data_IF_178546827558
#
_entry.id   IF_178546827558
#
_cell.length_a   1.000
_cell.length_b   1.000
_cell.length_c   1.000
_cell.angle_alpha   90.00
_cell.angle_beta   90.00
_cell.angle_gamma   90.00
#
_symmetry.space_group_name_H-M   'P 1'
#
loop_
_entity.id
_entity.type
_entity.pdbx_description
1 polymer ?
#
# COMPACT_ATOMS: atom_id res chain seq x y z
N UNK A 1 -50.17 -5.01 -45.29
CA UNK A 1 -48.92 -5.88 -45.75
C UNK A 1 -47.90 -5.69 -45.66
N UNK A 2 -47.03 -5.59 -44.25
CA UNK A 2 -45.77 -5.47 -44.04
C UNK A 2 -44.66 -5.65 -44.93
N UNK A 3 -43.75 -4.78 -45.84
CA UNK A 3 -43.24 -4.54 -46.64
C UNK A 3 -41.89 -5.72 -45.59
N UNK A 4 -41.08 -6.22 -46.74
CA UNK A 4 -39.69 -7.38 -46.38
C UNK A 4 -38.82 -5.89 -45.30
N UNK A 5 -39.09 -4.83 -45.70
CA UNK A 5 -37.85 -3.98 -45.78
C UNK A 5 -38.20 -3.27 -44.23
N UNK A 6 -39.83 -3.24 -43.88
CA UNK A 6 -40.06 -3.06 -42.55
C UNK A 6 -39.68 -4.14 -41.36
N UNK A 7 -40.07 -5.18 -41.61
CA UNK A 7 -39.16 -6.32 -41.05
C UNK A 7 -37.62 -6.57 -40.86
N UNK A 8 -36.86 -6.22 -41.55
CA UNK A 8 -35.61 -6.10 -42.13
C UNK A 8 -35.26 -4.85 -40.62
N UNK A 9 -35.73 -3.90 -40.66
CA UNK A 9 -35.64 -2.32 -39.56
C UNK A 9 -35.74 -2.55 -38.45
N UNK A 10 -36.74 -3.21 -37.95
CA UNK A 10 -37.30 -4.19 -36.53
C UNK A 10 -36.33 -4.98 -36.18
N UNK A 11 -36.17 -6.05 -37.04
CA UNK A 11 -34.83 -7.21 -36.56
C UNK A 11 -33.89 -6.29 -36.79
N UNK A 12 -33.14 -5.24 -37.28
CA UNK A 12 -31.96 -4.42 -36.49
C UNK A 12 -32.15 -3.76 -35.29
N UNK A 13 -32.98 -2.80 -35.09
CA UNK A 13 -33.54 -2.86 -33.95
C UNK A 13 -33.54 -3.50 -32.60
N UNK A 14 -34.11 -4.43 -32.82
CA UNK A 14 -33.95 -5.40 -31.94
C UNK A 14 -33.20 -6.37 -31.61
N UNK A 15 -32.13 -6.86 -32.64
CA UNK A 15 -30.67 -7.18 -32.69
C UNK A 15 -29.90 -5.85 -31.87
N UNK A 16 -29.79 -4.48 -32.18
CA UNK A 16 -29.29 -3.70 -31.28
C UNK A 16 -29.50 -3.49 -29.95
N UNK A 17 -31.09 -3.50 -29.30
CA UNK A 17 -31.19 -3.33 -28.14
C UNK A 17 -30.90 -4.73 -27.63
N UNK A 18 -31.02 -5.67 -27.84
CA UNK A 18 -30.82 -7.18 -27.27
C UNK A 18 -29.14 -6.78 -27.06
N UNK A 19 -28.18 -6.39 -27.63
CA UNK A 19 -27.04 -6.66 -28.03
C UNK A 19 -26.70 -5.57 -26.66
N UNK A 20 -26.62 -4.23 -26.63
CA UNK A 20 -27.01 -3.18 -25.53
C UNK A 20 -28.14 -3.78 -23.99
N UNK A 21 -28.33 -4.32 -23.83
CA UNK A 21 -29.11 -5.71 -22.87
C UNK A 21 -28.33 -6.53 -22.46
N UNK A 22 -27.40 -6.96 -23.33
CA UNK A 22 -26.57 -8.13 -22.77
C UNK A 22 -25.52 -7.30 -22.28
N UNK A 23 -24.74 -6.05 -22.97
CA UNK A 23 -23.95 -5.28 -22.63
C UNK A 23 -23.83 -3.92 -21.06
N UNK A 24 -24.88 -4.03 -20.91
CA UNK A 24 -25.56 -3.24 -19.45
C UNK A 24 -25.61 -4.85 -18.38
N UNK A 25 -25.51 -5.93 -18.67
CA UNK A 25 -25.92 -7.03 -18.06
C UNK A 25 -24.25 -7.26 -17.60
N UNK A 26 -23.25 -7.47 -18.53
CA UNK A 26 -22.01 -7.49 -18.35
C UNK A 26 -21.50 -5.88 -17.20
N UNK A 27 -22.07 -5.07 -17.51
CA UNK A 27 -21.45 -3.22 -16.96
C UNK A 27 -22.00 -3.20 -15.47
N UNK A 28 -23.12 -4.56 -15.11
CA UNK A 28 -23.95 -4.76 -14.00
C UNK A 28 -23.03 -5.50 -13.29
N UNK A 29 -22.41 -6.66 -13.81
CA UNK A 29 -21.49 -7.47 -12.73
C UNK A 29 -20.06 -7.12 -12.58
N UNK A 30 -20.06 -6.15 -13.50
CA UNK A 30 -18.36 -5.24 -13.53
C UNK A 30 -18.77 -4.37 -12.31
N UNK A 31 -19.32 -3.95 -12.42
CA UNK A 31 -19.96 -2.82 -11.22
C UNK A 31 -20.13 -3.18 -9.67
N UNK A 32 -20.35 -4.72 -9.54
CA UNK A 32 -20.60 -5.37 -8.47
C UNK A 32 -19.33 -5.73 -7.87
N UNK A 33 -18.40 -6.25 -8.90
CA UNK A 33 -16.59 -6.82 -8.29
C UNK A 33 -16.07 -5.57 -7.79
N UNK A 34 -16.43 -4.42 -8.98
CA UNK A 34 -15.69 -2.97 -8.01
C UNK A 34 -16.16 -2.79 -6.85
N UNK A 35 -17.12 -2.74 -6.87
CA UNK A 35 -18.28 -2.50 -5.56
C UNK A 35 -17.00 -3.24 -4.53
N UNK A 36 -17.26 -4.76 -4.72
CA UNK A 36 -17.12 -5.58 -3.89
C UNK A 36 -15.75 -5.59 -3.53
N UNK A 37 -14.31 -4.70 -4.25
CA UNK A 37 -13.30 -4.71 -4.27
C UNK A 37 -12.97 -3.13 -3.49
N UNK A 38 -14.10 -2.56 -3.69
CA UNK A 38 -13.90 -1.10 -3.16
C UNK A 38 -14.26 -1.40 -1.47
N UNK A 39 -15.39 -2.29 -1.59
CA UNK A 39 -15.61 -2.28 0.17
C UNK A 39 -14.54 -3.57 1.18
N UNK A 40 -14.02 -4.71 0.35
CA UNK A 40 -13.12 -5.00 0.78
C UNK A 40 -12.08 -4.46 2.01
N UNK A 41 -11.40 -3.05 0.42
CA UNK A 41 -10.21 -2.55 1.05
C UNK A 41 -10.81 -1.54 2.22
N UNK A 42 -11.62 -1.08 1.96
CA UNK A 42 -12.70 0.01 2.87
C UNK A 42 -12.44 -0.88 4.00
N UNK A 43 -13.01 -2.24 4.40
CA UNK A 43 -12.80 -2.51 5.67
C UNK A 43 -11.42 -2.51 6.20
N UNK A 44 -10.35 -3.05 5.40
CA UNK A 44 -9.43 -3.11 6.15
C UNK A 44 -8.62 -1.60 6.25
N UNK A 45 -8.85 -0.91 5.61
CA UNK A 45 -8.35 0.80 5.90
C UNK A 45 -8.98 0.75 7.13
N UNK A 46 -10.07 0.92 7.01
CA UNK A 46 -10.38 0.76 8.41
C UNK A 46 -9.87 0.51 9.81
N UNK A 47 -9.39 -0.91 9.75
CA UNK A 47 -8.65 -1.58 11.01
C UNK A 47 -7.11 -0.90 10.88
N UNK A 48 -7.06 -0.26 9.51
CA UNK A 48 -5.68 0.44 9.56
C UNK A 48 -5.83 2.05 10.33
N UNK A 49 -7.00 2.47 10.01
CA UNK A 49 -7.21 3.78 10.74
C UNK A 49 -7.03 3.94 12.00
N UNK A 50 -8.01 2.58 12.82
CA UNK A 50 -7.64 2.15 14.54
C UNK A 50 -6.70 2.33 14.99
N UNK A 51 -5.38 1.25 13.79
CA UNK A 51 -4.13 0.90 14.52
C UNK A 51 -3.59 2.30 14.29
N UNK A 52 -3.71 3.04 13.70
CA UNK A 52 -2.85 4.60 13.44
C UNK A 52 -3.41 5.13 14.44
N UNK A 53 -4.69 5.40 15.17
CA UNK A 53 -5.20 6.55 16.08
C UNK A 53 -4.82 5.41 17.28
N UNK A 54 -4.41 3.95 17.86
CA UNK A 54 -3.67 3.96 18.67
C UNK A 54 -2.34 3.98 18.58
N UNK A 55 -1.78 3.91 17.92
CA UNK A 55 -0.01 4.41 17.57
C UNK A 55 0.23 6.09 17.97
N UNK A 56 -0.65 6.85 17.62
CA UNK A 56 -0.65 8.52 17.96
C UNK A 56 -1.07 8.47 19.69
N UNK A 57 -2.31 7.70 19.97
CA UNK A 57 -2.31 7.96 21.46
C UNK A 57 -0.95 7.57 22.46
N UNK A 58 -0.20 6.56 21.75
CA UNK A 58 0.95 6.05 22.39
C UNK A 58 2.06 6.80 22.54
N UNK A 59 2.19 7.64 21.15
CA UNK A 59 3.18 8.25 20.94
C UNK A 59 3.20 9.51 22.20
N UNK A 60 1.62 10.07 22.21
CA UNK A 60 1.41 11.44 22.91
C UNK A 60 1.53 11.07 23.98
N UNK A 61 1.56 9.08 24.92
CA UNK A 61 1.50 9.16 26.01
C UNK A 61 3.09 9.09 26.06
N UNK A 62 4.55 8.66 25.14
CA UNK A 62 5.32 8.41 25.35
C UNK A 62 6.30 9.80 25.72
N UNK A 63 5.40 10.92 25.04
CA UNK A 63 6.11 12.17 25.18
C UNK A 63 6.29 12.90 26.28
N UNK A 64 5.43 12.29 27.28
CA UNK A 64 5.17 12.56 29.05
C UNK A 64 6.35 12.34 29.72
N UNK A 65 6.63 13.69 30.05
CA UNK A 65 8.40 13.42 31.24
C UNK A 65 8.06 12.70 31.87
N UNK A 66 6.72 12.20 32.73
CA UNK A 66 6.45 11.66 33.97
C UNK A 66 7.44 10.36 33.04
N UNK A 67 7.15 9.75 32.53
CA UNK A 67 7.46 8.36 31.59
C UNK A 67 8.98 7.73 32.32
N UNK A 68 9.33 6.61 32.73
CA UNK A 68 10.28 6.60 32.91
C UNK A 68 10.75 5.47 31.63
N UNK A 69 12.25 5.18 31.70
CA UNK A 69 12.70 4.23 30.15
C UNK A 69 12.28 2.86 30.14
N UNK A 70 11.62 2.34 31.12
CA UNK A 70 10.91 1.45 31.02
C UNK A 70 9.81 1.21 30.26
N UNK A 71 9.06 2.00 30.66
CA UNK A 71 7.80 2.48 30.59
C UNK A 71 7.66 2.52 28.82
N UNK A 72 9.14 3.58 28.64
CA UNK A 72 8.55 4.16 26.78
C UNK A 72 9.48 2.98 26.42
N UNK A 73 9.93 1.96 26.53
CA UNK A 73 10.62 0.72 26.00
C UNK A 73 9.27 -0.13 25.56
N UNK A 74 8.35 0.03 27.15
CA UNK A 74 7.26 -0.58 26.42
C UNK A 74 6.21 -0.31 25.61
N UNK A 75 6.19 0.95 25.69
CA UNK A 75 5.55 1.58 24.68
C UNK A 75 6.20 1.73 23.10
N UNK A 76 7.42 1.61 23.05
CA UNK A 76 7.99 0.77 21.93
C UNK A 76 7.90 -0.01 21.20
N UNK A 77 7.66 -1.30 22.11
CA UNK A 77 7.47 -2.35 21.85
C UNK A 77 6.38 -2.89 21.15
N UNK A 78 5.03 -1.94 21.83
CA UNK A 78 3.76 -1.84 21.42
C UNK A 78 3.42 -1.42 19.84
N UNK A 79 4.60 -0.09 20.13
CA UNK A 79 4.05 0.73 18.58
C UNK A 79 4.64 -0.02 17.22
N UNK A 80 5.90 -0.92 17.65
CA UNK A 80 6.13 -2.08 16.68
C UNK A 80 5.63 -3.16 17.10
N UNK A 81 4.72 -3.76 17.18
CA UNK A 81 3.39 -4.92 17.23
C UNK A 81 2.54 -4.24 16.76
N UNK A 82 1.96 -3.02 16.61
CA UNK A 82 1.05 -2.39 15.73
C UNK A 82 1.17 -2.32 14.32
N UNK A 83 2.39 -1.88 14.13
CA UNK A 83 3.79 -1.46 13.10
C UNK A 83 3.41 -2.62 12.55
N UNK A 84 4.14 -3.89 12.52
CA UNK A 84 3.85 -5.25 12.37
C UNK A 84 2.42 -5.61 11.71
N UNK A 85 1.51 -5.06 12.12
CA UNK A 85 -0.48 -5.80 12.07
C UNK A 85 -0.34 -4.55 10.70
N UNK A 86 0.33 -3.65 10.89
CA UNK A 86 -0.58 -2.29 10.11
C UNK A 86 0.27 -3.36 8.39
N UNK A 87 1.57 -3.28 8.67
CA UNK A 87 2.22 -4.45 6.94
C UNK A 87 1.12 -5.79 6.85
N UNK A 88 1.18 -6.49 8.19
CA UNK A 88 -0.02 -7.75 7.64
C UNK A 88 -1.78 -7.31 7.10
N UNK A 89 -2.00 -6.40 7.86
CA UNK A 89 -2.94 -5.91 6.95
C UNK A 89 -2.69 -5.71 5.44
N UNK A 90 -2.14 -5.07 5.68
CA UNK A 90 -1.44 -4.26 3.63
C UNK A 90 -1.04 -5.56 3.19
N UNK A 91 -0.79 -6.36 3.23
CA UNK A 91 -0.27 -7.64 2.45
C UNK A 91 -0.98 -8.42 2.37
N UNK A 92 -1.50 -8.73 3.44
CA UNK A 92 -2.93 -10.05 3.13
C UNK A 92 -4.07 -9.57 2.69
N UNK A 93 -4.84 -8.50 2.79
CA UNK A 93 -5.80 -7.75 1.97
C UNK A 93 -5.80 -8.22 0.64
N UNK A 94 -6.58 -8.94 0.37
CA UNK A 94 -7.25 -9.68 -1.33
C UNK A 94 -8.81 -9.73 -1.17
N UNK A 95 -8.51 -9.57 -2.98
CA UNK A 95 -9.86 -10.46 -3.45
C UNK A 95 -9.44 -10.80 -4.93
N UNK A 96 -10.10 -11.92 -4.51
CA UNK A 96 -9.80 -12.81 -6.27
C UNK A 96 -8.55 -13.07 -6.47
N UNK A 97 -7.94 -13.66 -5.17
CA UNK A 97 -6.51 -13.27 -5.52
C UNK A 97 -5.61 -12.38 -5.54
N UNK A 98 -5.73 -11.23 -5.85
CA UNK A 98 -5.46 -10.07 -6.07
C UNK A 98 -5.16 -9.35 -4.74
N UNK A 99 -4.02 -8.90 -4.45
CA UNK A 99 -4.04 -8.20 -3.22
C UNK A 99 -4.14 -6.52 -3.95
N UNK A 100 -4.47 -6.32 -2.61
CA UNK A 100 -5.23 -4.59 -2.63
C UNK A 100 -4.33 -3.47 -2.26
N UNK A 101 -3.81 -3.49 -1.22
CA UNK A 101 -3.52 -2.74 -0.61
C UNK A 101 -1.86 -2.65 -0.30
N UNK A 102 -0.88 -3.70 -1.15
CA UNK A 102 0.64 -3.33 -1.00
C UNK A 102 1.10 -2.66 -2.13
N UNK A 103 0.15 -1.87 -3.03
CA UNK A 103 0.51 -1.36 -4.06
C UNK A 103 1.21 -2.44 -5.17
N UNK A 104 0.66 -3.68 -5.68
CA UNK A 104 0.39 -4.00 -6.59
C UNK A 104 -0.88 -4.14 -7.43
N UNK A 105 -1.45 -3.53 -6.99
CA UNK A 105 -2.98 -3.30 -7.28
C UNK A 105 -2.65 -1.88 -8.54
N UNK A 106 -2.63 -1.21 -7.60
CA UNK A 106 -2.52 0.43 -9.01
C UNK A 106 -3.93 0.41 -9.39
N UNK A 107 -4.27 1.21 -10.64
CA UNK A 107 -5.58 2.00 -11.25
C UNK A 107 -5.42 0.47 -11.98
N UNK A 108 -6.71 0.54 -11.69
CA UNK A 108 -7.61 -0.96 -12.43
C UNK A 108 -9.27 0.18 -12.49
N UNK A 109 -9.44 -0.47 -14.25
CA UNK A 109 -10.69 0.36 -14.96
C UNK A 109 -11.37 -0.68 -14.69
N UNK A 110 -13.07 -0.46 -14.49
CA UNK A 110 -14.24 -0.82 -14.54
C UNK A 110 -15.13 -0.48 -15.37
N UNK A 111 -15.56 -1.46 -16.69
CA UNK A 111 -16.00 -0.63 -17.37
C UNK A 111 -17.60 -1.18 -17.11
N UNK A 112 -18.42 0.31 -16.52
CA UNK A 112 -19.99 -0.07 -15.93
C UNK A 112 -21.12 0.53 -16.72
N UNK A 113 -20.54 0.28 -18.43
CA UNK A 113 -21.74 0.82 -19.46
C UNK A 113 -21.33 0.02 -20.26
N UNK A 114 -22.61 0.13 -21.50
CA UNK A 114 -22.49 -0.80 -23.11
C UNK A 114 -21.78 -0.27 -23.83
N UNK A 115 -21.38 1.39 -23.86
CA UNK A 115 -20.43 1.94 -24.51
C UNK A 115 -18.90 2.08 -24.34
N UNK A 116 -18.36 2.52 -25.53
CA UNK A 116 -16.96 2.50 -25.04
C UNK A 116 -16.89 3.86 -24.31
N UNK A 117 -15.79 3.82 -22.97
CA UNK A 117 -15.49 4.89 -22.37
C UNK A 117 -16.28 4.94 -20.87
N UNK A 118 -17.44 4.33 -20.53
CA UNK A 118 -18.17 4.14 -19.85
C UNK A 118 -18.05 3.15 -18.58
N UNK A 119 -16.60 3.85 -17.82
CA UNK A 119 -15.75 3.29 -16.99
C UNK A 119 -15.41 3.97 -16.01
N UNK A 120 -15.14 3.28 -14.48
CA UNK A 120 -14.58 4.18 -13.87
C UNK A 120 -13.30 3.57 -13.48
N UNK A 121 -12.50 4.42 -12.81
CA UNK A 121 -11.41 4.00 -12.08
C UNK A 121 -10.93 3.54 -11.21
N UNK A 122 -10.52 2.21 -10.26
CA UNK A 122 -10.34 2.40 -8.77
C UNK A 122 -9.16 2.44 -8.54
N UNK A 123 -8.51 3.19 -8.14
CA UNK A 123 -6.50 3.19 -7.07
C UNK A 123 -6.67 3.08 -6.06
N UNK A 124 -5.90 1.97 -5.81
CA UNK A 124 -5.73 1.64 -4.66
C UNK A 124 -4.12 1.42 -4.56
N UNK A 125 -4.01 2.14 -3.28
CA UNK A 125 -2.63 2.68 -3.00
C UNK A 125 -2.19 1.76 -1.98
N UNK A 126 -0.26 2.01 -2.06
CA UNK A 126 0.26 0.97 -1.07
C UNK A 126 0.50 1.26 0.57
N UNK A 127 -0.66 0.61 1.20
CA UNK A 127 -0.92 1.15 2.70
C UNK A 127 0.43 0.52 3.76
N UNK A 128 1.24 -0.05 3.32
CA UNK A 128 2.43 -0.81 4.06
C UNK A 128 2.83 0.40 4.60
N UNK A 129 3.65 0.44 5.96
CA UNK A 129 4.53 1.83 6.68
C UNK A 129 5.53 1.94 5.92
N UNK A 130 5.88 1.04 5.62
CA UNK A 130 7.62 1.55 4.67
C UNK A 130 7.36 2.20 3.40
N UNK A 131 6.23 2.48 2.64
CA UNK A 131 5.43 3.69 1.97
C UNK A 131 5.47 4.96 2.53
N UNK A 132 6.72 5.56 1.32
CA UNK A 132 6.94 6.92 1.47
C UNK A 132 5.59 7.79 1.29
N UNK A 133 4.19 7.48 0.58
CA UNK A 133 2.68 8.01 1.24
C UNK A 133 2.62 7.90 2.74
N UNK A 134 2.97 6.81 3.28
CA UNK A 134 2.46 6.75 4.76
C UNK A 134 3.00 7.27 5.50
N UNK A 135 4.34 7.90 5.01
CA UNK A 135 5.49 8.41 6.00
C UNK A 135 6.93 7.32 6.45
N UNK A 136 6.85 6.28 5.69
CA UNK A 136 8.02 5.62 6.30
C UNK A 136 9.08 5.89 5.00
N UNK A 137 10.51 5.81 5.33
CA UNK A 137 11.38 5.91 4.55
C UNK A 137 11.79 4.87 4.57
N UNK A 138 12.32 4.15 3.41
CA UNK A 138 13.05 3.49 3.06
C UNK A 138 14.68 3.63 2.23
N UNK A 139 15.07 3.26 2.93
CA UNK A 139 16.52 3.26 3.12
C UNK A 139 17.03 2.11 1.93
N UNK A 140 17.19 3.15 0.82
CA UNK A 140 18.32 1.60 0.11
C UNK A 140 19.92 1.98 -0.51
N UNK A 141 20.78 1.30 0.10
CA UNK A 141 22.10 1.09 -0.02
C UNK A 141 22.23 1.28 -1.83
N UNK A 142 22.57 2.11 -2.40
CA UNK A 142 23.04 2.20 -4.08
C UNK A 142 23.82 0.74 -4.32
N UNK A 143 24.90 0.64 -2.86
CA UNK A 143 25.98 -0.56 -3.21
C UNK A 143 26.20 -0.84 -1.63
N UNK A 144 25.81 -2.44 -1.55
CA UNK A 144 25.79 -3.10 -0.45
C UNK A 144 27.30 -3.53 -0.18
N UNK A 145 27.99 -3.79 1.22
CA UNK A 145 28.98 -4.36 1.22
C UNK A 145 28.38 -5.83 1.14
N UNK A 146 29.26 -6.82 0.78
CA UNK A 146 28.75 -8.57 0.67
C UNK A 146 28.93 -8.95 2.34
N UNK A 147 28.70 -10.18 2.83
CA UNK A 147 28.90 -10.87 3.75
C UNK A 147 30.29 -10.54 4.74
N UNK A 148 31.14 -11.24 3.44
CA UNK A 148 32.66 -11.17 4.23
C UNK A 148 33.17 -9.72 3.64
N UNK A 149 32.84 -8.68 4.19
CA UNK A 149 33.27 -7.21 4.14
C UNK A 149 33.74 -6.88 5.63
N UNK A 150 34.58 -6.87 6.52
CA UNK A 150 34.95 -6.64 7.61
C UNK A 150 35.34 -4.80 7.82
N UNK A 151 35.83 -4.54 9.09
CA UNK A 151 35.81 -3.15 8.89
C UNK A 151 37.55 -2.85 9.14
N UNK A 152 37.94 -2.27 8.08
CA UNK A 152 39.53 -1.94 7.68
C UNK A 152 40.00 -1.71 8.73
N UNK A 153 41.66 -2.04 8.93
CA UNK A 153 42.32 -1.36 10.04
C UNK A 153 42.73 0.14 9.83
N UNK A 154 42.69 0.77 11.23
CA UNK A 154 42.51 2.57 11.24
C UNK A 154 41.42 3.21 10.44
N UNK A 155 40.09 2.32 10.13
CA UNK A 155 38.82 2.98 9.20
C UNK A 155 37.41 2.25 10.76
N UNK A 156 38.12 3.36 11.93
CA UNK A 156 36.95 2.81 12.72
C UNK A 156 35.83 3.81 12.71
N UNK A 157 35.99 5.21 11.98
CA UNK A 157 34.51 5.89 12.06
C UNK A 157 33.50 5.50 10.85
N UNK A 158 32.71 4.93 10.89
CA UNK A 158 31.20 5.20 10.02
C UNK A 158 30.47 5.62 10.10
N UNK A 159 30.05 6.24 9.17
CA UNK A 159 29.60 7.70 8.87
C UNK A 159 28.16 7.10 8.06
N UNK A 160 27.09 7.22 8.58
CA UNK A 160 25.85 7.07 7.78
C UNK A 160 25.13 8.25 7.64
N UNK A 161 25.30 9.07 6.34
CA UNK A 161 24.48 10.34 5.91
C UNK A 161 23.05 9.51 5.93
N UNK A 162 21.99 10.12 6.48
CA UNK A 162 20.50 9.87 5.92
C UNK A 162 19.89 11.63 5.36
N UNK A 163 19.83 11.73 4.63
CA UNK A 163 18.75 12.88 3.97
C UNK A 163 17.38 12.60 4.19
N UNK A 164 16.75 12.98 5.11
CA UNK A 164 14.96 12.84 5.02
C UNK A 164 14.68 13.39 3.45
N UNK A 165 13.08 13.74 3.86
CA UNK A 165 12.72 13.97 2.23
C UNK A 165 11.94 15.45 2.56
N UNK A 166 12.61 16.21 3.44
CA UNK A 166 13.03 17.08 3.59
C UNK A 166 14.06 17.96 3.66
N UNK A 167 15.07 17.15 3.00
CA UNK A 167 16.64 17.41 2.50
C UNK A 167 17.30 17.80 3.95
N UNK A 168 16.33 17.51 4.97
CA UNK A 168 17.19 17.61 6.21
C UNK A 168 19.10 16.27 6.54
N UNK A 169 19.90 16.82 6.22
CA UNK A 169 21.36 15.72 6.48
C UNK A 169 20.82 15.31 7.91
N UNK A 170 21.11 13.73 8.39
CA UNK A 170 20.88 13.72 9.79
C UNK A 170 22.58 12.25 9.40
N UNK A 171 23.21 12.81 10.52
CA UNK A 171 24.83 12.26 10.39
C UNK A 171 25.12 10.89 11.73
N UNK A 172 24.71 9.56 11.37
CA UNK A 172 24.91 8.68 12.30
C UNK A 172 26.26 8.50 12.28
N UNK A 173 27.22 8.78 13.34
CA UNK A 173 28.28 8.14 13.67
C UNK A 173 28.50 6.77 14.52
N UNK A 174 28.84 5.43 13.91
CA UNK A 174 29.28 4.15 14.94
C UNK A 174 30.92 3.95 14.59
N UNK A 175 31.18 4.06 15.38
CA UNK A 175 32.43 3.68 16.24
C UNK A 175 32.26 2.02 16.26
N UNK A 176 33.19 1.43 15.22
CA UNK A 176 33.71 0.57 14.78
C UNK A 176 34.56 -0.07 15.02
N UNK A 177 35.18 -1.46 15.56
CA UNK A 177 36.69 -2.33 15.76
C UNK A 177 37.23 -2.40 14.69
N UNK A 178 38.44 -2.67 14.25
CA UNK A 178 39.33 -3.08 13.17
C UNK A 178 39.38 -4.43 12.93
N UNK A 179 38.13 -5.27 12.13
CA UNK A 179 37.51 -6.85 12.15
C UNK A 179 35.80 -7.00 12.34
N UNK A 180 35.66 -5.75 12.97
CA UNK A 180 33.94 -6.19 13.08
C UNK A 180 32.90 -6.55 11.34
N UNK A 181 32.71 -7.21 11.59
CA UNK A 181 31.77 -7.41 10.29
C UNK A 181 30.31 -6.68 10.45
N UNK A 182 29.49 -7.11 9.50
CA UNK A 182 28.30 -6.20 9.12
C UNK A 182 26.98 -6.38 10.68
N UNK A 183 27.03 -7.85 10.72
CA UNK A 183 26.45 -8.28 12.09
C UNK A 183 26.78 -7.53 13.34
N UNK A 184 27.94 -7.09 13.49
CA UNK A 184 28.60 -6.58 14.54
C UNK A 184 28.17 -4.63 14.39
N UNK A 185 27.88 -4.43 13.74
CA UNK A 185 28.06 -2.95 13.54
C UNK A 185 26.28 -2.85 13.67
#
# INVERSE_FOLDING_TARGET
MNSAKDDAAGLQISNRLNVQSRGLDVAVRNANDGISIAQTAEGAMNETTNILQRMRDLSLQSANGSNSKAERVAIQEEVTALNDELNRIAETTSFGGNKLLNGTHGAKSFQIGADNGEAVMLELKDMRSDNKMMGGVSYQAESGKGKDWNVAQGKNDLKISLTDSFGQEQEININAKAGDDIEEL
#
